data_IF_325973878509
#
_entry.id   IF_325973878509
#
_cell.length_a   1.000
_cell.length_b   1.000
_cell.length_c   1.000
_cell.angle_alpha   90.00
_cell.angle_beta   90.00
_cell.angle_gamma   90.00
#
_symmetry.space_group_name_H-M   'P 1'
#
loop_
_entity.id
_entity.type
_entity.pdbx_description
1 polymer ?
#
# COMPACT_ATOMS: atom_id res chain seq x y z
N UNK A 1 -4.08 5.95 -25.22
CA UNK A 1 -4.90 6.28 -24.47
C UNK A 1 -5.06 5.55 -23.18
N UNK A 2 -5.03 4.13 -23.14
CA UNK A 2 -5.78 2.63 -22.37
C UNK A 2 -4.53 2.75 -21.10
N UNK A 3 -3.22 2.79 -21.28
CA UNK A 3 -1.99 2.81 -19.81
C UNK A 3 -2.39 4.18 -18.82
N UNK A 4 -2.95 5.25 -19.78
CA UNK A 4 -3.36 6.34 -18.44
C UNK A 4 -4.40 6.26 -17.33
N UNK A 5 -5.23 5.66 -18.25
CA UNK A 5 -6.65 4.79 -17.34
C UNK A 5 -6.51 4.03 -16.16
N UNK A 6 -5.29 3.10 -16.95
CA UNK A 6 -4.81 1.47 -15.86
C UNK A 6 -3.85 2.37 -15.01
N UNK A 7 -3.29 3.54 -15.01
CA UNK A 7 -2.74 3.93 -13.98
C UNK A 7 -3.51 4.36 -12.98
N UNK A 8 -4.46 5.51 -13.39
CA UNK A 8 -5.43 5.63 -12.08
C UNK A 8 -6.94 4.64 -11.38
N UNK A 9 -6.84 3.66 -12.08
CA UNK A 9 -7.76 2.46 -11.96
C UNK A 9 -6.87 2.05 -11.04
N UNK A 10 -5.55 1.39 -11.02
CA UNK A 10 -4.66 0.78 -10.06
C UNK A 10 -4.38 1.93 -9.03
N UNK A 11 -4.16 3.86 -8.95
CA UNK A 11 -4.19 4.28 -8.06
C UNK A 11 -5.47 4.08 -6.88
N UNK A 12 -6.80 4.18 -7.91
CA UNK A 12 -8.03 4.62 -6.89
C UNK A 12 -8.02 3.23 -6.08
N UNK A 13 -7.67 2.10 -6.82
CA UNK A 13 -7.81 0.35 -6.20
C UNK A 13 -7.09 0.82 -4.86
N UNK A 14 -5.40 1.22 -4.77
CA UNK A 14 -4.76 1.45 -4.07
C UNK A 14 -4.93 1.83 -2.69
N UNK A 15 -5.50 3.29 -2.98
CA UNK A 15 -6.07 4.57 -2.72
C UNK A 15 -7.31 3.46 -1.54
N UNK A 16 -8.00 2.88 -2.16
CA UNK A 16 -9.45 2.50 -1.80
C UNK A 16 -8.87 0.90 -0.68
N UNK A 17 -8.06 -0.05 -0.93
CA UNK A 17 -7.05 -1.09 -0.19
C UNK A 17 -6.61 0.05 1.11
N UNK A 18 -6.04 1.08 1.07
CA UNK A 18 -5.62 1.34 2.20
C UNK A 18 -6.13 2.39 2.93
N UNK A 19 -7.94 2.24 2.82
CA UNK A 19 -8.63 3.75 3.41
C UNK A 19 -9.61 2.25 3.91
N UNK A 20 -10.06 1.52 3.22
CA UNK A 20 -10.74 0.08 3.37
C UNK A 20 -9.65 -0.31 5.11
N UNK A 21 -8.69 -0.51 4.84
CA UNK A 21 -7.94 -1.62 6.28
C UNK A 21 -7.98 -0.38 7.14
N UNK A 22 -7.72 0.66 7.50
CA UNK A 22 -7.41 1.90 8.32
C UNK A 22 -9.10 1.79 8.61
N UNK A 23 -10.33 2.00 7.92
CA UNK A 23 -11.45 1.82 8.20
C UNK A 23 -12.20 1.28 8.95
N UNK A 24 -11.05 -0.43 8.69
CA UNK A 24 -11.83 -1.90 9.79
C UNK A 24 -10.85 -1.45 11.43
N UNK A 25 -9.80 -0.92 11.31
CA UNK A 25 -9.35 -0.86 12.04
C UNK A 25 -9.95 0.34 13.63
N UNK A 26 -9.55 1.44 12.22
CA UNK A 26 -10.69 2.34 13.58
C UNK A 26 -12.27 1.74 14.00
N UNK A 27 -12.97 1.10 13.20
CA UNK A 27 -13.76 0.69 13.29
C UNK A 27 -14.33 -0.63 14.48
N UNK A 28 -13.46 -1.32 14.85
CA UNK A 28 -13.39 -2.18 15.43
C UNK A 28 -12.70 -2.05 16.90
N UNK A 29 -13.02 -0.59 16.92
CA UNK A 29 -11.57 -0.20 18.02
C UNK A 29 -10.56 -0.53 18.56
N UNK A 30 -9.63 -1.31 17.42
CA UNK A 30 -8.37 -1.44 17.55
C UNK A 30 -7.42 -0.79 16.51
N UNK A 31 -7.46 0.25 16.91
CA UNK A 31 -6.76 1.63 16.02
C UNK A 31 -5.18 1.15 16.36
N UNK A 32 -4.46 0.32 15.36
CA UNK A 32 -3.21 -0.48 15.08
C UNK A 32 -2.23 0.67 14.90
N UNK A 33 -1.65 1.64 15.42
CA UNK A 33 -1.36 2.92 14.98
C UNK A 33 0.33 2.36 13.66
N UNK A 34 0.81 1.38 13.66
CA UNK A 34 1.61 0.67 13.12
C UNK A 34 1.20 0.39 11.48
N UNK A 35 -0.27 0.19 11.39
CA UNK A 35 -0.87 -0.24 10.28
C UNK A 35 -1.36 0.74 9.32
N UNK A 36 -1.99 1.59 10.04
CA UNK A 36 -2.36 3.63 9.64
C UNK A 36 -1.44 3.98 9.13
N UNK A 37 -0.41 4.03 9.81
CA UNK A 37 1.03 4.83 9.53
C UNK A 37 1.53 4.29 8.55
N UNK A 38 1.51 2.88 8.41
CA UNK A 38 2.38 2.03 7.16
C UNK A 38 1.39 2.33 5.47
N UNK A 39 0.42 2.57 5.86
CA UNK A 39 -1.05 2.53 4.81
C UNK A 39 -0.78 4.03 4.34
N UNK A 40 -0.86 4.98 5.37
CA UNK A 40 -0.84 6.20 5.26
C UNK A 40 0.53 6.71 3.82
N UNK A 41 1.52 6.16 4.21
CA UNK A 41 2.96 6.81 4.03
C UNK A 41 2.43 5.55 2.27
N UNK A 42 2.56 4.35 2.27
CA UNK A 42 2.24 3.56 1.06
C UNK A 42 1.02 4.61 0.39
N UNK A 43 -0.47 5.29 0.89
CA UNK A 43 -1.10 5.92 -0.20
C UNK A 43 -0.33 7.02 -0.74
N UNK A 44 -0.05 8.31 0.11
CA UNK A 44 0.65 9.42 -0.18
C UNK A 44 1.77 9.37 -1.02
N UNK A 45 2.62 8.06 -1.21
CA UNK A 45 3.46 7.82 -2.22
C UNK A 45 2.75 7.67 -3.50
N UNK A 46 1.61 6.40 -3.73
CA UNK A 46 0.99 6.62 -4.97
C UNK A 46 0.42 7.45 -5.44
N UNK A 47 -0.47 8.30 -4.56
CA UNK A 47 -0.69 9.65 -4.90
C UNK A 47 0.57 10.71 -5.50
N UNK A 48 1.80 10.87 -5.16
CA UNK A 48 2.74 11.42 -5.28
C UNK A 48 3.24 10.61 -7.07
N UNK A 49 3.19 9.54 -7.23
CA UNK A 49 3.47 8.79 -8.26
C UNK A 49 2.82 9.15 -9.36
N UNK A 50 1.53 9.71 -8.90
CA UNK A 50 0.70 9.82 -10.38
C UNK A 50 0.30 11.35 -10.42
N UNK A 51 0.30 11.74 -9.59
CA UNK A 51 0.23 13.60 -9.61
C UNK A 51 1.25 14.61 -9.73
N UNK A 52 2.34 13.98 -9.11
CA UNK A 52 3.61 14.55 -8.73
C UNK A 52 5.03 14.27 -9.53
N UNK A 53 5.99 14.22 -8.68
CA UNK A 53 6.93 13.76 -8.98
C UNK A 53 8.15 12.78 -9.06
N UNK A 54 7.67 11.74 -7.63
CA UNK A 54 7.70 10.90 -7.19
C UNK A 54 9.07 9.72 -8.08
N UNK A 55 9.88 9.51 -7.86
CA UNK A 55 10.59 8.34 -8.55
C UNK A 55 10.74 7.59 -7.88
N UNK A 56 11.90 6.31 -8.59
CA UNK A 56 11.93 5.32 -8.48
C UNK A 56 11.98 4.89 -6.97
N UNK A 57 13.74 5.64 -6.48
CA UNK A 57 13.77 5.84 -5.24
C UNK A 57 12.68 5.54 -4.00
N UNK A 58 12.12 6.62 -4.00
CA UNK A 58 10.87 7.04 -3.75
C UNK A 58 9.62 5.90 -3.05
N UNK A 59 9.85 4.98 -4.37
CA UNK A 59 8.49 4.27 -4.55
C UNK A 59 9.34 2.86 -3.59
N UNK A 60 10.49 2.96 -4.13
CA UNK A 60 11.44 1.48 -3.15
C UNK A 60 11.07 1.75 -2.00
N UNK A 61 11.45 3.11 -1.68
CA UNK A 61 11.59 3.70 -0.21
C UNK A 61 9.95 3.59 0.75
N UNK A 62 8.91 3.74 0.22
CA UNK A 62 7.52 3.40 0.42
C UNK A 62 7.00 2.56 0.93
N UNK A 63 7.53 1.54 -0.67
CA UNK A 63 6.92 0.35 -0.50
C UNK A 63 7.71 -0.57 0.27
N UNK A 64 8.86 -0.60 0.99
CA UNK A 64 9.86 -0.77 1.69
C UNK A 64 9.15 -0.81 3.20
N UNK A 65 9.45 0.64 3.58
CA UNK A 65 8.61 1.10 4.89
C UNK A 65 7.20 0.65 5.29
N UNK A 66 6.28 0.53 4.20
CA UNK A 66 4.73 -0.22 4.10
C UNK A 66 5.55 -1.50 4.53
N UNK A 67 5.84 -2.63 3.78
CA UNK A 67 6.74 -3.80 4.24
C UNK A 67 7.12 -4.26 5.49
N UNK A 68 7.86 -3.09 5.95
CA UNK A 68 8.79 -3.38 7.33
C UNK A 68 7.59 -2.95 8.60
N UNK A 69 7.29 -2.01 8.22
CA UNK A 69 5.98 -1.55 9.22
C UNK A 69 4.96 -3.15 9.58
N UNK A 70 4.68 -3.26 8.56
CA UNK A 70 3.41 -4.64 8.32
C UNK A 70 4.24 -6.13 9.28
N UNK A 71 5.42 -6.43 8.83
CA UNK A 71 6.63 -6.88 9.71
C UNK A 71 6.39 -6.60 10.80
N UNK A 72 6.94 -5.38 11.47
CA UNK A 72 7.00 -5.28 12.31
C UNK A 72 5.53 -5.94 13.49
N UNK A 73 4.48 -4.78 12.89
CA UNK A 73 2.97 -5.70 13.40
C UNK A 73 2.76 -7.03 13.41
N UNK A 74 3.21 -8.12 12.54
CA UNK A 74 3.39 -8.99 12.86
C UNK A 74 3.89 -9.65 14.01
N UNK A 75 5.72 -8.98 13.69
CA UNK A 75 6.34 -9.36 15.23
C UNK A 75 5.67 -9.45 16.33
N UNK A 76 4.87 -8.37 16.20
CA UNK A 76 4.64 -7.68 17.67
C UNK A 76 3.42 -8.52 18.09
N UNK A 77 2.16 -8.76 17.15
CA UNK A 77 1.07 -9.17 17.83
C UNK A 77 0.62 -10.29 16.79
N UNK A 78 1.77 -11.30 16.75
CA UNK A 78 1.70 -12.65 16.24
C UNK A 78 0.75 -12.90 14.49
N UNK A 79 1.31 -13.44 13.84
CA UNK A 79 0.13 -14.00 12.93
C UNK A 79 -1.51 -14.49 13.39
N UNK A 80 -1.87 -14.65 14.44
CA UNK A 80 -3.28 -14.77 14.75
C UNK A 80 -3.64 -13.66 15.27
N UNK A 81 -5.40 -13.25 15.62
CA UNK A 81 -5.96 -12.44 16.27
C UNK A 81 -6.53 -13.51 17.64
N UNK A 82 -6.28 -13.31 18.58
CA UNK A 82 -6.69 -13.91 19.90
C UNK A 82 -8.18 -13.17 19.80
N UNK A 83 -8.44 -11.89 19.28
CA UNK A 83 -10.01 -11.28 19.80
C UNK A 83 -10.88 -12.34 18.19
N UNK A 84 -10.56 -12.71 18.10
CA UNK A 84 -11.56 -13.73 16.63
C UNK A 84 -11.12 -15.06 17.07
N UNK A 85 -10.69 -15.69 18.54
CA UNK A 85 -10.60 -16.97 18.99
C UNK A 85 -9.42 -17.77 18.48
N UNK A 86 -8.73 -16.60 18.27
CA UNK A 86 -6.96 -17.61 17.27
C UNK A 86 -6.97 -17.51 15.94
N UNK A 87 -8.02 -16.97 15.49
CA UNK A 87 -8.06 -17.11 13.85
C UNK A 87 -6.65 -16.60 13.23
N UNK A 88 -6.58 -17.03 12.12
CA UNK A 88 -4.86 -16.21 11.19
C UNK A 88 -5.72 -14.99 10.91
N UNK A 89 -4.81 -14.10 10.75
CA UNK A 89 -5.07 -12.77 10.63
C UNK A 89 -5.00 -12.42 8.72
N UNK A 90 -5.98 -13.51 8.34
CA UNK A 90 -6.03 -13.61 6.86
C UNK A 90 -6.33 -12.27 5.89
N UNK A 91 -7.48 -11.34 6.24
CA UNK A 91 -7.68 -9.86 6.07
C UNK A 91 -6.23 -9.28 5.83
N UNK A 92 -5.10 -9.69 6.95
CA UNK A 92 -4.09 -8.33 7.27
C UNK A 92 -2.84 -9.30 5.54
N UNK A 93 -2.94 -10.33 5.72
CA UNK A 93 -2.20 -10.86 4.48
C UNK A 93 -2.84 -10.91 3.37
N UNK A 94 -4.27 -10.65 2.94
CA UNK A 94 -4.86 -9.98 1.43
C UNK A 94 -4.49 -8.94 1.44
N UNK A 95 -4.52 -7.94 2.35
CA UNK A 95 -4.45 -6.56 2.34
C UNK A 95 -2.76 -5.90 1.73
N UNK A 96 -2.20 -6.52 2.34
CA UNK A 96 -0.53 -6.68 2.67
C UNK A 96 -0.02 -7.12 1.24
N UNK A 97 -0.67 -8.31 0.77
CA UNK A 97 -0.19 -8.78 -0.71
C UNK A 97 -0.99 -8.19 -1.81
N UNK A 98 -1.97 -7.99 -1.74
CA UNK A 98 -2.74 -6.90 -2.76
C UNK A 98 -1.95 -5.33 -2.64
N UNK A 99 -1.99 -4.86 -2.13
CA UNK A 99 -1.04 -3.30 -1.84
C UNK A 99 0.17 -3.75 -2.03
N UNK A 100 1.21 -4.86 -1.65
CA UNK A 100 2.52 -4.72 -2.54
C UNK A 100 2.30 -4.84 -3.96
N UNK A 101 1.29 -5.98 -4.62
CA UNK A 101 1.25 -6.57 -5.92
C UNK A 101 1.18 -5.14 -6.64
N UNK A 102 0.01 -4.42 -6.55
CA UNK A 102 -0.64 -3.13 -7.04
C UNK A 102 0.72 -1.91 -6.75
N UNK A 103 1.33 -1.61 -5.83
CA UNK A 103 2.54 -0.73 -5.26
C UNK A 103 3.85 -1.28 -6.67
N UNK A 104 3.71 -2.25 -6.52
CA UNK A 104 5.00 -2.74 -7.26
C UNK A 104 4.66 -2.67 -9.03
N UNK A 105 3.38 -2.67 -9.36
CA UNK A 105 2.93 -2.55 -10.80
C UNK A 105 3.11 -1.08 -11.23
N UNK A 106 2.69 -0.13 -10.04
CA UNK A 106 2.65 0.92 -10.17
C UNK A 106 3.80 1.64 -10.40
N UNK A 107 4.92 1.21 -9.57
CA UNK A 107 6.39 1.54 -9.87
C UNK A 107 7.29 1.53 -10.66
N UNK A 108 6.74 -0.08 -11.23
CA UNK A 108 7.36 -0.45 -12.29
C UNK A 108 6.84 0.50 -13.91
N UNK A 109 5.72 1.00 -13.72
CA UNK A 109 5.05 1.63 -14.73
C UNK A 109 5.25 3.24 -14.71
N UNK A 110 5.64 3.57 -13.11
CA UNK A 110 6.27 5.16 -13.42
C UNK A 110 7.36 5.71 -13.99
N UNK A 111 8.90 4.13 -14.12
CA UNK A 111 9.66 4.86 -14.90
C UNK A 111 9.25 4.57 -16.73
N UNK A 112 8.52 4.48 -16.78
CA UNK A 112 8.15 4.68 -18.73
C UNK A 112 7.69 6.20 -19.03
N UNK A 113 7.28 7.07 -18.31
CA UNK A 113 7.07 7.99 -18.58
C UNK A 113 7.97 9.29 -18.92
N UNK A 114 9.13 9.13 -18.32
CA UNK A 114 10.36 9.91 -18.33
C UNK A 114 11.55 9.30 -19.67
N UNK A 115 11.41 8.55 -20.09
CA UNK A 115 11.76 8.40 -21.42
C UNK A 115 11.18 8.91 -22.79
N UNK A 116 10.25 9.17 -23.08
CA UNK A 116 9.54 9.51 -24.48
C UNK A 116 9.47 11.10 -24.65
N UNK A 117 10.33 11.76 -23.80
CA UNK A 117 10.30 13.39 -23.87
C UNK A 117 11.64 13.59 -24.41
N UNK A 118 12.66 13.14 -24.26
CA UNK A 118 14.19 13.56 -24.86
C UNK A 118 14.84 12.66 -25.80
N UNK A 119 13.66 11.90 -26.79
CA UNK A 119 13.91 11.99 -28.72
C UNK A 119 13.72 12.54 -29.55
#
# INVERSE_FOLDING_TARGET
>A
MKKRNLKFGILAALIAVQLFDVAVHVSIGQAEPIRIVSNIILGLWALWSVFGTADSKTGIVAIASYLVLNFIFVALHGVTNPDQGGALRVTLFVLVGLSTALSIWLQANTRRAWVHWHG
#
